data_IF_294384378607
#
_entry.id   IF_294384378607
#
_cell.length_a   1.000
_cell.length_b   1.000
_cell.length_c   1.000
_cell.angle_alpha   90.00
_cell.angle_beta   90.00
_cell.angle_gamma   90.00
#
_symmetry.space_group_name_H-M   'P 1'
#
loop_
_entity.id
_entity.type
_entity.pdbx_description
1 polymer ?
#
# COMPACT_ATOMS: atom_id res chain seq x y z
N UNK A 1 -16.95 14.00 -3.02
CA UNK A 1 -16.01 14.39 -2.60
C UNK A 1 -15.07 13.69 -1.74
N UNK A 2 -13.31 14.08 -1.85
CA UNK A 2 -12.29 13.44 -1.91
C UNK A 2 -12.55 13.68 -0.44
N UNK A 3 -12.00 12.66 0.77
CA UNK A 3 -12.29 12.80 2.02
C UNK A 3 -11.01 13.51 2.52
N UNK A 4 -10.21 14.66 3.07
CA UNK A 4 -9.80 14.74 3.57
C UNK A 4 -9.08 13.90 4.87
N UNK A 5 -7.84 13.97 4.94
CA UNK A 5 -6.73 13.98 3.70
C UNK A 5 -6.48 13.79 2.44
N UNK A 6 -6.84 12.40 1.74
CA UNK A 6 -6.67 12.04 1.39
C UNK A 6 -7.38 12.28 0.02
N UNK A 7 -6.47 12.74 -1.35
CA UNK A 7 -6.86 13.41 -2.12
C UNK A 7 -7.43 13.25 -3.40
N UNK A 8 -8.10 11.73 -3.10
CA UNK A 8 -8.42 10.91 -4.27
C UNK A 8 -9.89 10.73 -3.80
N UNK A 9 -9.96 10.52 -2.73
CA UNK A 9 -11.42 10.03 -2.31
C UNK A 9 -11.78 8.39 -1.57
N UNK A 10 -10.44 7.72 -1.95
CA UNK A 10 -10.41 6.56 -1.78
C UNK A 10 -10.18 5.86 -0.87
N UNK A 11 -10.52 5.12 -0.30
CA UNK A 11 -9.83 4.50 1.00
C UNK A 11 -9.61 2.97 0.59
N UNK A 12 -8.00 2.73 1.03
CA UNK A 12 -7.58 1.40 0.70
C UNK A 12 -6.59 0.58 1.53
N UNK A 13 -6.89 -0.11 2.19
CA UNK A 13 -5.91 -1.31 2.98
C UNK A 13 -5.28 -2.57 1.89
N UNK A 14 -4.25 -2.64 1.61
CA UNK A 14 -3.52 -4.11 1.23
C UNK A 14 -2.77 -4.25 1.75
N UNK A 15 -2.44 -5.81 1.93
CA UNK A 15 -1.11 -6.31 3.30
C UNK A 15 -1.05 -7.71 2.46
N UNK A 16 0.08 -8.00 2.53
CA UNK A 16 0.58 -9.30 2.51
C UNK A 16 1.65 -9.94 3.62
N UNK A 17 0.95 -10.62 3.87
CA UNK A 17 1.25 -11.81 5.50
C UNK A 17 2.15 -12.75 5.10
N UNK A 18 2.98 -13.08 5.72
CA UNK A 18 4.12 -14.11 5.62
C UNK A 18 4.33 -14.85 7.00
N UNK A 19 3.86 -15.67 7.25
CA UNK A 19 4.08 -16.75 8.70
C UNK A 19 3.28 -15.14 10.09
N UNK A 20 1.97 -15.37 9.57
CA UNK A 20 1.90 -14.44 10.84
C UNK A 20 2.87 -12.84 10.44
N UNK A 21 3.47 -12.37 9.59
CA UNK A 21 4.07 -11.06 10.30
C UNK A 21 3.31 -10.51 8.68
N UNK A 22 3.17 -8.81 8.97
CA UNK A 22 2.94 -8.45 7.49
C UNK A 22 4.23 -7.92 7.16
N UNK A 23 4.56 -8.32 5.96
CA UNK A 23 5.95 -7.99 5.16
C UNK A 23 5.74 -6.97 3.94
N UNK A 24 4.53 -6.59 3.55
CA UNK A 24 4.43 -4.96 2.46
C UNK A 24 2.80 -5.25 3.11
N UNK A 25 2.50 -3.59 2.52
CA UNK A 25 1.40 -2.92 3.34
C UNK A 25 1.01 -1.71 2.40
N UNK A 26 -0.19 -1.08 1.56
CA UNK A 26 -0.34 -0.17 0.85
C UNK A 26 -1.57 0.30 2.25
N UNK A 27 -1.90 1.62 2.20
CA UNK A 27 -2.62 1.88 2.87
C UNK A 27 -2.75 3.76 2.60
N UNK A 28 -3.92 4.49 3.00
CA UNK A 28 -4.39 5.93 3.22
C UNK A 28 -4.83 6.06 4.19
N UNK A 29 -4.09 5.39 5.35
CA UNK A 29 -4.60 6.09 6.25
C UNK A 29 -4.92 7.55 6.85
N UNK A 30 -5.84 8.05 7.73
CA UNK A 30 -6.27 9.43 8.14
C UNK A 30 -5.11 10.32 8.38
N UNK A 31 -4.86 11.25 8.14
CA UNK A 31 -3.85 12.43 8.33
C UNK A 31 -2.39 12.19 8.15
N UNK A 32 -2.38 11.22 6.94
CA UNK A 32 -0.83 10.62 6.36
C UNK A 32 -1.06 10.66 5.00
N UNK A 33 -1.93 10.54 4.43
CA UNK A 33 -2.14 10.37 2.91
C UNK A 33 -1.76 8.43 2.17
N UNK A 34 -1.01 8.32 1.50
CA UNK A 34 -0.70 7.43 0.53
C UNK A 34 0.76 6.88 1.07
N UNK A 35 0.33 5.69 1.76
CA UNK A 35 2.02 5.26 2.63
C UNK A 35 1.95 3.70 1.69
N UNK A 36 3.31 3.29 1.73
CA UNK A 36 3.88 1.76 1.56
C UNK A 36 4.99 1.30 2.97
N UNK A 37 4.21 0.24 3.37
CA UNK A 37 5.33 -0.39 4.61
C UNK A 37 5.89 -1.56 3.96
N UNK A 38 6.75 -1.89 4.37
CA UNK A 38 7.51 -2.83 4.19
C UNK A 38 8.41 -3.42 5.45
N UNK A 39 8.04 -4.30 5.96
CA UNK A 39 8.57 -4.64 7.39
C UNK A 39 8.49 -3.34 8.40
N UNK A 40 9.21 -2.80 9.43
CA UNK A 40 9.68 -1.71 10.44
C UNK A 40 9.14 -0.55 8.90
N UNK A 41 9.74 0.07 7.84
CA UNK A 41 10.27 0.62 7.01
C UNK A 41 8.48 1.40 6.39
N UNK A 42 8.34 2.64 6.29
CA UNK A 42 7.42 3.20 6.00
C UNK A 42 7.65 4.44 4.93
N UNK A 43 6.95 4.42 4.07
CA UNK A 43 7.47 5.84 2.72
C UNK A 43 6.04 6.07 2.38
N UNK A 44 6.06 7.38 1.90
CA UNK A 44 5.18 8.11 1.07
C UNK A 44 4.91 7.46 -0.01
N UNK A 45 3.40 7.13 -0.82
CA UNK A 45 3.74 6.55 -2.23
C UNK A 45 3.02 7.69 -3.34
N UNK A 46 2.76 7.90 -4.30
CA UNK A 46 2.16 8.52 -5.22
C UNK A 46 1.05 7.56 -5.70
N UNK A 47 -0.48 8.53 -5.92
CA UNK A 47 -1.85 7.57 -5.87
C UNK A 47 -1.58 8.11 -7.33
N UNK A 48 -2.18 7.35 -8.30
CA UNK A 48 -2.40 7.35 -9.51
C UNK A 48 -4.20 6.45 -9.85
N UNK A 49 -3.93 5.53 -9.60
CA UNK A 49 -5.69 5.05 -9.63
C UNK A 49 -5.57 3.84 -9.37
N UNK A 50 -6.68 3.65 -8.51
CA UNK A 50 -6.91 2.09 -8.18
C UNK A 50 -6.21 0.58 -8.66
N UNK A 51 -6.49 0.70 -10.21
CA UNK A 51 -6.01 0.18 -10.92
C UNK A 51 -4.10 -0.52 -11.12
N UNK A 52 -3.72 0.89 -10.62
CA UNK A 52 -2.60 0.98 -10.64
C UNK A 52 -1.95 0.64 -9.56
N UNK A 53 -2.71 1.03 -8.42
CA UNK A 53 -2.16 0.71 -7.28
C UNK A 53 -2.10 -0.59 -7.11
N UNK A 54 -3.30 -1.31 -7.38
CA UNK A 54 -3.44 -3.07 -7.32
C UNK A 54 -1.96 -3.57 -7.87
N UNK A 55 -2.01 -2.95 -9.65
CA UNK A 55 -0.47 -3.71 -10.07
C UNK A 55 0.38 -4.10 -9.36
N UNK A 56 0.89 -2.64 -8.56
CA UNK A 56 1.85 -2.64 -8.32
C UNK A 56 1.79 -2.96 -6.88
N UNK A 57 0.68 -3.43 -6.11
CA UNK A 57 1.20 -4.04 -5.12
C UNK A 57 1.46 -5.71 -5.35
N UNK A 58 0.41 -6.28 -6.38
CA UNK A 58 0.90 -7.52 -6.97
C UNK A 58 2.16 -7.70 -7.45
N UNK A 59 2.77 -6.83 -8.10
CA UNK A 59 4.23 -7.01 -8.21
C UNK A 59 4.82 -6.89 -7.65
N UNK A 60 5.18 -6.24 -6.37
CA UNK A 60 5.84 -6.66 -5.15
C UNK A 60 5.65 -7.73 -4.41
N UNK A 61 4.15 -8.13 -4.49
CA UNK A 61 4.39 -9.39 -3.60
C UNK A 61 4.53 -10.40 -4.40
N UNK A 62 4.99 -10.94 -5.96
CA UNK A 62 5.43 -11.49 -6.60
C UNK A 62 6.94 -11.77 -6.68
N UNK A 63 7.46 -10.35 -6.37
CA UNK A 63 8.95 -10.22 -6.61
C UNK A 63 9.12 -10.36 -4.73
N UNK A 64 8.84 -10.59 -3.72
CA UNK A 64 8.66 -10.64 -2.35
C UNK A 64 8.50 -12.98 -2.49
N UNK A 65 7.94 -13.36 -2.98
CA UNK A 65 7.78 -14.63 -2.91
C UNK A 65 8.83 -15.26 -3.93
N UNK A 66 9.60 -14.39 -4.79
CA UNK A 66 10.80 -14.75 -5.96
C UNK A 66 11.99 -15.06 -4.65
N UNK A 67 12.10 -14.16 -3.76
CA UNK A 67 13.27 -13.88 -3.12
C UNK A 67 12.94 -15.04 -1.59
N UNK A 68 11.73 -14.76 -1.03
CA UNK A 68 11.44 -15.82 -0.31
C UNK A 68 11.23 -17.34 -0.56
#
# INVERSE_FOLDING_TARGET
KPVPPSKHGFKYRLVYIVAGKRVLGYDNERGKGDHRHVGDEEEPIAFTSIDDLLARFMLEVEEMRRKG
#
